data_IF_606604220223
#
_entry.id   IF_606604220223
#
_cell.length_a   1.000
_cell.length_b   1.000
_cell.length_c   1.000
_cell.angle_alpha   90.00
_cell.angle_beta   90.00
_cell.angle_gamma   90.00
#
_symmetry.space_group_name_H-M   'P 1'
#
loop_
_entity.id
_entity.type
_entity.pdbx_description
1 polymer ?
#
# COMPACT_ATOMS: atom_id res chain seq x y z
N UNK A 1 -5.66 -3.20 -17.72
CA UNK A 1 -4.90 -3.57 -16.09
C UNK A 1 -5.38 -2.96 -15.14
N UNK A 2 -5.91 -3.39 -14.19
CA UNK A 2 -6.47 -2.53 -13.04
C UNK A 2 -5.35 -2.18 -12.20
N UNK A 3 -5.62 -0.85 -11.47
CA UNK A 3 -4.94 0.12 -11.23
C UNK A 3 -4.54 -0.54 -9.68
N UNK A 4 -3.38 -0.73 -8.83
CA UNK A 4 -3.50 -1.35 -7.55
C UNK A 4 -2.75 -0.79 -6.95
N UNK A 5 -3.61 -0.19 -5.61
CA UNK A 5 -2.53 0.65 -4.12
C UNK A 5 -1.90 0.08 -3.41
N UNK A 6 -0.63 -0.18 -3.48
CA UNK A 6 -0.50 -1.20 -2.22
C UNK A 6 -0.03 -0.41 -1.10
N UNK A 7 -0.59 -1.06 0.52
CA UNK A 7 -0.35 -0.89 1.56
C UNK A 7 -0.08 -1.84 2.58
N UNK A 8 1.12 -1.53 3.10
CA UNK A 8 1.56 -2.28 4.34
C UNK A 8 2.47 -1.21 5.03
N UNK A 9 3.46 -2.11 5.92
CA UNK A 9 4.57 -1.47 6.32
C UNK A 9 5.68 -1.03 5.90
N UNK A 10 6.62 -0.44 6.60
CA UNK A 10 8.31 -0.42 5.91
C UNK A 10 8.50 -2.04 5.80
N UNK A 11 9.62 -2.27 4.72
CA UNK A 11 10.24 -3.25 4.72
C UNK A 11 9.22 -4.22 4.01
N UNK A 12 6.98 -4.00 4.20
CA UNK A 12 6.44 -5.41 3.51
C UNK A 12 7.00 -5.65 2.50
N UNK A 13 7.74 -5.61 1.61
CA UNK A 13 8.40 -6.05 0.14
C UNK A 13 7.62 -5.24 -1.07
N UNK A 14 6.39 -4.17 -0.77
CA UNK A 14 6.06 -3.20 -1.84
C UNK A 14 6.36 -2.62 -2.77
N UNK A 15 7.55 -2.49 -2.42
CA UNK A 15 8.74 -1.78 -3.48
C UNK A 15 9.25 -2.52 -4.54
N UNK A 16 9.41 -3.85 -3.94
CA UNK A 16 10.26 -5.21 -4.49
C UNK A 16 8.91 -6.02 -5.23
N UNK A 17 7.69 -6.26 -4.79
CA UNK A 17 6.52 -6.32 -5.76
C UNK A 17 5.96 -6.00 -6.75
N UNK A 18 5.99 -4.36 -6.90
CA UNK A 18 6.06 -3.34 -7.59
C UNK A 18 6.97 -3.63 -8.60
N UNK A 19 8.70 -3.69 -8.63
CA UNK A 19 9.64 -3.99 -9.47
C UNK A 19 8.93 -5.48 -10.18
N UNK A 20 8.89 -6.30 -9.11
CA UNK A 20 8.90 -7.51 -9.49
C UNK A 20 7.58 -8.09 -10.83
N UNK A 21 6.43 -7.34 -10.75
CA UNK A 21 5.50 -6.97 -11.33
C UNK A 21 5.29 -6.09 -13.02
N UNK A 22 6.16 -5.54 -12.74
CA UNK A 22 7.02 -4.64 -14.46
C UNK A 22 7.93 -5.19 -14.96
N UNK A 23 8.94 -6.86 -14.65
CA UNK A 23 9.60 -7.19 -14.68
C UNK A 23 10.73 -6.75 -14.74
N UNK A 24 11.15 -5.21 -13.92
CA UNK A 24 12.06 -4.85 -13.64
C UNK A 24 13.10 -4.91 -12.64
N UNK A 25 14.64 -5.16 -12.76
CA UNK A 25 15.45 -5.59 -12.13
C UNK A 25 15.07 -4.71 -10.29
N UNK A 26 15.46 -5.71 -9.70
CA UNK A 26 14.61 -5.78 -8.57
C UNK A 26 15.94 -4.95 -7.40
N UNK A 27 15.69 -3.58 -7.17
CA UNK A 27 16.80 -2.38 -6.24
C UNK A 27 15.81 -2.70 -5.18
N UNK A 28 16.75 -2.24 -4.16
CA UNK A 28 16.25 -2.44 -3.01
C UNK A 28 16.30 -0.11 -2.35
N UNK A 29 15.13 -0.09 -2.37
CA UNK A 29 15.06 1.67 -1.51
C UNK A 29 13.78 1.76 -0.46
N UNK A 30 13.77 2.93 0.26
CA UNK A 30 12.60 2.96 0.45
C UNK A 30 12.28 4.18 0.14
N UNK A 31 10.44 3.61 0.18
CA UNK A 31 9.80 5.07 -0.94
C UNK A 31 9.47 5.96 0.76
N UNK A 32 9.66 7.47 0.37
CA UNK A 32 9.19 8.32 0.91
C UNK A 32 8.07 9.11 0.74
N UNK A 33 8.04 8.77 -0.61
CA UNK A 33 6.36 9.65 -0.96
C UNK A 33 5.26 8.46 -1.51
N UNK A 34 4.19 9.16 -1.69
CA UNK A 34 3.66 8.26 -2.59
C UNK A 34 3.96 8.56 -4.24
N UNK A 35 4.13 6.98 -5.02
CA UNK A 35 4.60 7.56 -6.22
C UNK A 35 3.40 6.65 -7.29
N UNK A 36 2.84 7.52 -7.97
CA UNK A 36 1.51 7.36 -9.06
C UNK A 36 2.12 6.80 -10.26
N UNK A 37 2.23 5.24 -10.35
CA UNK A 37 2.78 4.80 -11.31
C UNK A 37 1.44 3.95 -12.17
N UNK A 38 1.71 3.89 -13.97
CA UNK A 38 0.41 3.73 -14.52
C UNK A 38 -0.27 2.65 -13.35
N UNK A 39 0.07 1.60 -13.28
CA UNK A 39 -0.74 0.78 -12.71
C UNK A 39 -0.36 0.16 -11.43
N UNK A 40 0.37 1.05 -10.46
CA UNK A 40 0.86 0.69 -9.04
C UNK A 40 0.69 1.75 -8.36
N UNK A 41 0.22 1.89 -7.35
CA UNK A 41 0.17 3.27 -6.27
C UNK A 41 1.26 2.68 -4.81
N UNK A 42 2.48 2.55 -4.98
CA UNK A 42 3.27 2.39 -3.83
C UNK A 42 3.18 4.03 -3.03
N UNK A 43 2.75 3.38 -1.75
CA UNK A 43 2.84 4.00 -0.27
C UNK A 43 3.95 3.87 0.75
N UNK A 44 4.40 4.72 0.88
CA UNK A 44 5.16 4.89 2.25
C UNK A 44 4.52 4.15 3.25
N UNK A 45 5.64 3.12 3.69
CA UNK A 45 5.06 2.22 4.98
C UNK A 45 4.43 2.36 6.20
N UNK A 46 5.19 4.02 6.42
CA UNK A 46 4.79 4.76 7.28
C UNK A 46 3.49 5.26 7.59
N UNK A 47 2.81 5.14 7.07
CA UNK A 47 1.29 5.89 6.41
C UNK A 47 0.44 4.63 7.08
N UNK A 48 0.82 3.39 7.46
CA UNK A 48 0.74 2.14 7.75
C UNK A 48 0.61 2.34 9.89
N UNK A 49 1.99 2.90 9.94
CA UNK A 49 2.48 2.35 11.40
C UNK A 49 1.50 3.71 12.40
N UNK A 50 0.87 4.58 11.98
CA UNK A 50 0.38 5.48 12.29
C UNK A 50 -1.25 5.39 12.61
N UNK A 51 -1.64 5.85 13.83
CA UNK A 51 -3.42 6.16 14.19
C UNK A 51 -3.99 6.47 12.62
N UNK A 52 -3.51 7.66 12.29
CA UNK A 52 -3.94 8.17 11.37
C UNK A 52 -4.18 8.06 10.26
N UNK A 53 -3.56 6.43 10.13
CA UNK A 53 -3.24 6.04 8.38
C UNK A 53 -5.10 5.34 7.84
N UNK A 54 -5.83 5.30 8.56
CA UNK A 54 -7.06 5.15 8.01
C UNK A 54 -7.85 6.13 7.37
N UNK A 55 -7.90 7.21 7.93
CA UNK A 55 -8.11 8.06 6.81
C UNK A 55 -7.26 8.41 5.27
N UNK A 56 -5.99 8.36 5.35
CA UNK A 56 -4.82 8.23 4.00
C UNK A 56 -5.34 6.85 3.09
N UNK A 57 -5.69 6.37 3.88
CA UNK A 57 -6.07 4.38 3.25
C UNK A 57 -7.75 4.74 2.31
N UNK A 58 -8.41 5.45 3.22
CA UNK A 58 -9.68 5.77 2.13
C UNK A 58 -9.61 6.96 1.01
N UNK A 59 -8.56 7.64 1.50
CA UNK A 59 -8.16 9.13 0.72
C UNK A 59 -7.65 8.19 -0.46
N UNK A 60 -6.66 7.69 -0.65
CA UNK A 60 -5.97 7.14 -1.56
C UNK A 60 -6.50 5.76 -2.71
N UNK A 61 -7.40 5.04 -1.65
CA UNK A 61 -7.89 4.36 -2.06
C UNK A 61 -8.80 4.86 -3.69
N UNK A 62 -9.49 5.91 -3.78
CA UNK A 62 -10.39 6.63 -4.48
C UNK A 62 -9.47 6.54 -6.04
N UNK A 63 -7.97 6.15 -6.17
CA UNK A 63 -7.32 6.88 -7.19
C UNK A 63 -6.71 5.66 -8.06
N UNK A 64 -7.11 4.51 -6.85
CA UNK A 64 -7.11 2.64 -7.43
C UNK A 64 -8.48 2.01 -7.89
N UNK A 65 -8.14 0.55 -8.42
CA UNK A 65 -9.16 -0.27 -8.78
C UNK A 65 -9.31 -0.84 -7.63
N UNK A 66 -8.02 -1.40 -7.44
CA UNK A 66 -7.95 -2.00 -6.09
C UNK A 66 -6.94 -2.03 -5.12
N UNK A 67 -7.40 -2.43 -4.24
CA UNK A 67 -6.45 -2.03 -3.02
C UNK A 67 -5.77 -3.66 -2.50
N UNK A 68 -4.73 -3.19 -2.30
CA UNK A 68 -3.64 -4.59 -1.53
C UNK A 68 -2.88 -4.33 -0.45
N UNK A 69 -3.48 -5.09 0.39
CA UNK A 69 -2.88 -5.57 1.94
C UNK A 69 -2.05 -6.45 1.64
N UNK A 70 -0.93 -5.04 2.28
CA UNK A 70 0.67 -6.37 2.28
C UNK A 70 1.22 -6.43 3.19
N UNK A 71 1.25 -7.93 3.52
CA UNK A 71 2.12 -8.49 4.83
C UNK A 71 3.75 -9.18 4.31
N UNK A 72 4.60 -8.92 5.01
CA UNK A 72 5.82 -10.22 5.12
C UNK A 72 5.38 -11.48 5.37
N UNK A 73 5.24 -12.65 5.19
CA UNK A 73 5.44 -14.52 5.57
C UNK A 73 6.16 -14.27 7.05
N UNK A 74 7.53 -13.11 7.08
CA UNK A 74 7.32 -13.36 8.42
C UNK A 74 7.41 -12.71 9.48
N UNK A 75 6.28 -11.61 9.40
CA UNK A 75 5.68 -10.77 10.26
C UNK A 75 5.34 -11.54 11.77
N UNK A 76 5.30 -11.33 12.41
CA UNK A 76 5.40 -11.72 13.87
C UNK A 76 3.91 -11.30 14.28
N UNK A 77 3.04 -10.20 14.04
CA UNK A 77 1.31 -9.68 14.12
C UNK A 77 1.03 -8.97 13.20
N UNK A 78 0.08 -8.74 13.14
CA UNK A 78 -0.88 -7.88 12.08
C UNK A 78 -0.75 -6.68 12.45
N UNK A 79 -0.36 -6.04 11.54
CA UNK A 79 -0.49 -4.45 11.78
C UNK A 79 -2.14 -4.18 11.27
N UNK A 80 -2.61 -4.88 10.65
CA UNK A 80 -4.25 -4.61 10.17
C UNK A 80 -5.47 -5.53 10.90
N UNK A 81 -6.47 -4.55 11.54
CA UNK A 81 -7.69 -4.59 12.38
C UNK A 81 -8.44 -5.09 11.54
N UNK A 82 -9.05 -5.96 12.64
CA UNK A 82 -10.22 -6.94 11.94
C UNK A 82 -11.17 -5.79 10.90
N UNK A 83 -11.85 -6.44 9.75
CA UNK A 83 -12.89 -5.57 8.93
C UNK A 83 -12.24 -4.04 8.16
N UNK A 84 -10.37 -3.88 8.41
CA UNK A 84 -10.06 -2.64 7.75
C UNK A 84 -10.82 -2.25 6.25
N UNK A 85 -10.90 -3.68 5.80
CA UNK A 85 -11.43 -3.75 4.09
C UNK A 85 -12.88 -2.72 4.00
N UNK A 86 -13.59 -2.78 4.98
CA UNK A 86 -15.25 -2.26 5.10
C UNK A 86 -15.03 -0.52 4.95
N UNK A 87 -13.49 -0.09 5.36
CA UNK A 87 -13.58 1.27 5.51
C UNK A 87 -13.27 1.67 3.47
N UNK A 88 -13.33 0.87 3.16
CA UNK A 88 -12.63 1.33 1.38
C UNK A 88 -13.57 0.52 0.34
N UNK A 89 -14.19 1.90 -0.30
CA UNK A 89 -15.34 0.98 -1.15
C UNK A 89 -14.52 0.99 -2.37
N UNK A 90 -13.26 0.16 -2.75
CA UNK A 90 -12.87 -0.72 -3.58
C UNK A 90 -12.58 -2.40 -3.14
N UNK A 91 -12.79 -3.10 -4.36
CA UNK A 91 -11.85 -4.31 -4.44
C UNK A 91 -10.80 -4.07 -3.32
N UNK A 92 -10.66 -4.81 -2.37
CA UNK A 92 -9.76 -5.49 -1.49
C UNK A 92 -9.11 -7.12 -1.14
N UNK A 93 -7.84 -6.79 -1.74
CA UNK A 93 -6.87 -7.97 -1.20
C UNK A 93 -6.02 -8.10 -0.23
N UNK A 94 -5.65 -9.45 -0.90
CA UNK A 94 -4.33 -9.77 0.60
C UNK A 94 -3.20 -10.03 -0.37
N UNK A 95 -1.86 -8.94 0.30
CA UNK A 95 -0.87 -9.80 -0.81
C UNK A 95 0.38 -10.71 0.34
N UNK A 96 0.81 -12.04 0.32
CA UNK A 96 1.41 -11.88 1.37
C UNK A 96 2.99 -12.05 0.59
N UNK A 97 3.77 -11.58 0.98
CA UNK A 97 5.43 -11.03 0.55
C UNK A 97 6.37 -11.88 1.11
N UNK A 98 7.37 -12.72 0.49
CA UNK A 98 8.29 -13.13 1.10
C UNK A 98 7.85 -14.72 1.57
N UNK A 99 7.58 -15.30 0.86
CA UNK A 99 7.14 -16.42 1.02
C UNK A 99 8.19 -17.44 0.56
N UNK A 100 9.68 -17.33 0.43
CA UNK A 100 10.89 -18.06 0.20
C UNK A 100 11.61 -17.65 0.96
N UNK A 101 11.58 -17.08 2.38
CA UNK A 101 11.86 -16.97 3.31
C UNK A 101 11.86 -18.34 4.59
N UNK A 102 12.89 -18.60 5.04
CA UNK A 102 13.13 -19.84 6.02
C UNK A 102 11.77 -19.47 6.97
N UNK A 103 11.51 -18.36 7.75
CA UNK A 103 10.74 -17.77 8.92
C UNK A 103 9.14 -17.78 8.18
N UNK A 104 9.13 -18.30 7.01
CA UNK A 104 7.87 -17.82 6.54
C UNK A 104 6.74 -18.62 6.93
N UNK A 105 5.28 -18.09 7.63
CA UNK A 105 4.48 -18.48 8.01
C UNK A 105 3.49 -18.39 7.19
N UNK A 106 2.96 -18.65 6.07
CA UNK A 106 1.53 -17.76 4.92
C UNK A 106 0.46 -18.39 5.61
N UNK A 107 0.11 -19.08 5.95
CA UNK A 107 -0.81 -19.80 6.77
C UNK A 107 -1.25 -18.68 7.47
N UNK A 108 -0.67 -18.12 9.03
CA UNK A 108 -1.14 -17.19 9.77
C UNK A 108 -1.49 -15.63 9.03
N UNK A 109 -0.17 -15.35 7.78
CA UNK A 109 -0.64 -14.11 7.69
C UNK A 109 -1.50 -14.47 6.59
N UNK A 110 -1.83 -15.48 6.05
CA UNK A 110 -3.40 -15.19 5.17
C UNK A 110 -4.55 -15.03 6.19
N UNK A 111 -4.48 -15.50 7.08
CA UNK A 111 -5.43 -15.47 8.28
C UNK A 111 -5.68 -14.03 8.46
N UNK A 112 -4.72 -13.44 8.86
CA UNK A 112 -4.73 -11.91 9.32
C UNK A 112 -5.55 -11.29 8.20
N UNK A 113 -5.07 -11.37 7.09
CA UNK A 113 -5.57 -10.60 6.15
C UNK A 113 -7.01 -10.91 5.66
N UNK A 114 -7.59 -11.86 5.64
CA UNK A 114 -8.87 -12.45 5.77
C UNK A 114 -9.83 -12.23 6.99
N UNK A 115 -8.97 -11.77 8.21
CA UNK A 115 -9.66 -11.24 9.61
C UNK A 115 -9.97 -9.79 8.91
N UNK A 116 -8.87 -8.94 8.04
CA UNK A 116 -9.15 -7.80 7.97
C UNK A 116 -9.79 -7.44 6.44
N UNK A 117 -10.57 -8.12 6.18
CA UNK A 117 -11.82 -8.43 5.35
C UNK A 117 -11.36 -8.82 3.83
N UNK A 118 -10.38 -9.02 3.39
CA UNK A 118 -9.74 -9.29 1.96
C UNK A 118 -10.38 -11.10 1.57
N UNK A 119 -11.35 -10.85 0.57
CA UNK A 119 -11.76 -12.14 0.18
C UNK A 119 -10.73 -12.72 -0.41
N UNK A 120 -9.52 -12.47 -1.23
CA UNK A 120 -8.75 -13.24 -1.85
C UNK A 120 -7.51 -13.02 -1.47
N UNK A 121 -6.07 -13.57 -0.84
CA UNK A 121 -5.07 -13.25 -0.84
C UNK A 121 -3.92 -13.98 -1.58
N UNK A 122 -3.00 -13.29 -2.38
CA UNK A 122 -2.28 -13.82 -3.60
C UNK A 122 -0.85 -14.40 -2.35
N UNK A 123 -0.17 -15.51 -1.93
CA UNK A 123 1.34 -15.50 -1.78
C UNK A 123 2.12 -14.66 -2.39
N UNK A 124 3.31 -14.22 -2.45
CA UNK A 124 3.88 -14.13 -3.79
C UNK A 124 5.19 -13.97 -3.09
N UNK A 125 6.29 -14.58 -4.05
CA UNK A 125 7.53 -14.04 -3.54
C UNK A 125 8.31 -13.43 -4.94
N UNK A 126 8.62 -12.24 -4.97
CA UNK A 126 9.49 -11.59 -5.46
C UNK A 126 10.68 -11.64 -6.16
N UNK A 127 11.66 -12.22 -5.00
CA UNK A 127 12.45 -12.96 -5.46
C UNK A 127 12.69 -14.24 -6.17
N UNK A 128 11.74 -15.39 -6.69
CA UNK A 128 11.56 -16.55 -7.26
C UNK A 128 10.82 -15.87 -8.41
N UNK A 129 9.40 -15.18 -8.29
CA UNK A 129 8.60 -14.93 -8.76
C UNK A 129 7.35 -15.57 -8.56
N UNK A 130 7.47 -16.64 -7.78
CA UNK A 130 5.82 -17.55 -7.44
C UNK A 130 4.95 -16.43 -7.09
N UNK A 131 3.57 -16.98 -7.39
CA UNK A 131 2.63 -16.28 -7.69
C UNK A 131 2.36 -14.92 -7.91
N UNK A 132 3.76 -14.24 -8.58
CA UNK A 132 3.53 -12.98 -9.55
C UNK A 132 2.37 -13.08 -10.62
N UNK A 133 2.10 -14.75 -11.42
CA UNK A 133 1.84 -14.31 -12.32
C UNK A 133 0.12 -14.69 -12.03
N UNK A 134 -0.04 -15.05 -11.13
CA UNK A 134 -1.31 -15.39 -10.90
C UNK A 134 -2.31 -13.80 -10.18
N UNK A 135 -1.21 -13.24 -9.71
CA UNK A 135 -1.43 -11.85 -8.87
C UNK A 135 -1.40 -10.77 -10.15
N UNK A 136 -0.99 -10.69 -11.25
CA UNK A 136 -0.27 -10.26 -12.55
C UNK A 136 -2.16 -10.01 -13.46
N UNK A 137 -2.15 -11.94 -13.70
CA UNK A 137 -3.52 -12.40 -14.03
C UNK A 137 -4.71 -11.44 -13.62
N UNK A 138 -5.17 -11.95 -12.25
CA UNK A 138 -6.04 -11.12 -11.60
C UNK A 138 -6.04 -9.41 -12.07
N UNK A 139 -4.89 -8.83 -11.98
CA UNK A 139 -4.91 -7.11 -12.07
C UNK A 139 -5.13 -7.37 -13.57
N UNK A 140 -4.42 -8.27 -14.81
CA UNK A 140 -5.08 -7.87 -15.62
C UNK A 140 -6.56 -7.93 -16.31
N UNK A 141 -7.12 -8.73 -15.71
CA UNK A 141 -8.86 -9.44 -16.15
C UNK A 141 -9.19 -7.91 -15.80
N UNK A 142 -9.97 -7.35 -16.72
CA UNK A 142 -10.79 -6.20 -16.90
C UNK A 142 -12.26 -6.50 -16.57
N UNK A 143 -13.09 -7.44 -15.97
CA UNK A 143 -14.44 -8.08 -15.99
C UNK A 143 -15.12 -7.27 -14.98
N UNK A 144 -14.90 -5.84 -15.17
CA UNK A 144 -16.13 -5.46 -14.34
C UNK A 144 -15.86 -3.89 -13.71
N UNK A 145 -14.92 -3.36 -14.51
CA UNK A 145 -14.95 -1.54 -13.70
C UNK A 145 -15.56 -0.36 -14.71
N UNK A 146 -16.54 -0.31 -14.63
CA UNK A 146 -16.82 0.85 -15.35
C UNK A 146 -16.27 2.13 -14.04
N UNK A 147 -15.50 2.49 -14.56
CA UNK A 147 -14.84 4.15 -14.57
C UNK A 147 -15.83 5.06 -14.69
N UNK A 148 -16.63 5.86 -13.87
CA UNK A 148 -16.73 7.14 -13.41
C UNK A 148 -15.96 8.27 -13.83
N UNK A 149 -15.57 8.60 -15.37
CA UNK A 149 -14.78 9.48 -15.44
C UNK A 149 -15.35 10.85 -15.37
N UNK A 150 -15.21 11.10 -13.27
CA UNK A 150 -15.00 12.72 -13.23
C UNK A 150 -13.96 13.19 -12.46
N UNK A 151 -13.71 13.89 -13.41
CA UNK A 151 -12.38 14.62 -12.73
C UNK A 151 -11.98 15.19 -11.93
N UNK A 152 -11.49 14.58 -10.51
CA UNK A 152 -11.60 15.23 -9.18
C UNK A 152 -9.98 16.10 -9.48
N UNK A 153 -10.72 17.56 -9.12
CA UNK A 153 -9.14 18.50 -9.35
C UNK A 153 -8.33 18.04 -8.06
N UNK A 154 -6.93 17.93 -8.03
CA UNK A 154 -6.01 17.12 -7.68
C UNK A 154 -6.04 18.59 -6.40
N UNK A 155 -6.14 18.14 -5.20
CA UNK A 155 -5.54 19.03 -4.16
C UNK A 155 -4.50 19.80 -3.65
N UNK A 156 -3.79 20.62 -4.46
CA UNK A 156 -2.76 21.12 -3.97
C UNK A 156 -2.07 21.28 -2.89
N UNK A 157 -1.48 20.67 -2.05
CA UNK A 157 -1.18 20.66 -0.79
C UNK A 157 -0.46 21.95 -0.65
N UNK A 158 -0.06 23.05 -0.53
CA UNK A 158 0.56 24.04 -0.42
C UNK A 158 1.58 24.20 0.82
N UNK A 159 3.20 23.31 0.66
CA UNK A 159 3.62 23.14 1.49
C UNK A 159 4.63 24.46 1.68
N UNK A 160 4.15 25.83 1.73
CA UNK A 160 5.16 26.88 1.57
C UNK A 160 4.73 27.81 2.40
N UNK A 161 3.90 27.55 3.67
CA UNK A 161 3.54 27.83 4.91
C UNK A 161 3.79 27.33 6.02
N UNK A 162 4.90 27.04 6.46
CA UNK A 162 5.57 26.97 8.04
C UNK A 162 7.00 26.89 7.75
N UNK A 163 7.68 28.18 7.43
CA UNK A 163 8.87 28.64 7.75
C UNK A 163 8.85 30.32 7.57
N UNK A 164 8.57 30.70 8.54
CA UNK A 164 7.74 31.87 9.09
C UNK A 164 7.43 31.99 10.29
N UNK A 165 7.85 31.80 11.05
CA UNK A 165 7.91 32.25 12.81
C UNK A 165 8.42 31.39 14.11
N UNK A 166 10.11 31.67 13.55
CA UNK A 166 11.19 31.75 14.76
C UNK A 166 12.19 32.61 14.88
N UNK A 167 11.59 33.77 15.20
CA UNK A 167 12.42 34.47 15.00
C UNK A 167 12.05 36.32 15.69
N UNK A 168 11.64 36.21 17.13
CA UNK A 168 11.52 37.44 17.98
C UNK A 168 11.01 37.49 19.32
N UNK A 169 12.01 37.17 20.09
CA UNK A 169 11.76 36.90 21.15
C UNK A 169 12.67 38.44 21.75
N UNK A 170 12.04 39.24 21.80
CA UNK A 170 12.51 40.77 22.47
C UNK A 170 12.40 40.49 23.48
N UNK A 171 13.29 41.00 24.61
CA UNK A 171 13.55 41.23 26.28
C UNK A 171 13.02 42.50 26.10
N UNK A 172 12.03 42.58 27.45
CA UNK A 172 11.84 43.60 28.14
C UNK A 172 11.71 43.71 29.30
N UNK A 173 12.65 43.36 30.23
CA UNK A 173 12.64 43.78 31.60
C UNK A 173 11.91 44.92 32.30
N UNK A 174 11.13 44.92 33.08
CA UNK A 174 11.02 45.80 34.23
C UNK A 174 9.43 44.82 34.91
#
# INVERSE_FOLDING_TARGET
MKKIMLFGRVAAGKTTLTQALRGEEIKYYKTQYVNYLDTVIDTPGEYTERRETSGALSLYAYEADVVGLVLSANEPYSIFPPCLTSMVNREAIGIVTGIDKPDANVERVTRWLRLAGCKKVFPVSSITGEGIKELAAFLSDDSGVKHDKKAVKKPQVNLAAKQEKSGQLDIWLL
#
